data_IF_995559358445
#
_entry.id   IF_995559358445
#
_cell.length_a   1.000
_cell.length_b   1.000
_cell.length_c   1.000
_cell.angle_alpha   90.00
_cell.angle_beta   90.00
_cell.angle_gamma   90.00
#
_symmetry.space_group_name_H-M   'P 1'
#
loop_
_entity.id
_entity.type
_entity.pdbx_description
1 polymer ?
#
# COMPACT_ATOMS: atom_id res chain seq x y z
N UNK A 1 -18.22 -11.18 8.25
CA UNK A 1 -19.26 -10.06 9.03
C UNK A 1 -17.51 -9.00 8.46
N UNK A 2 -18.26 -7.89 8.69
CA UNK A 2 -16.87 -6.91 8.70
C UNK A 2 -15.74 -7.17 9.77
N UNK A 3 -15.44 -7.96 10.17
CA UNK A 3 -15.05 -8.50 11.66
C UNK A 3 -12.88 -7.88 11.49
N UNK A 4 -12.74 -6.92 11.88
CA UNK A 4 -11.87 -6.43 12.29
C UNK A 4 -10.44 -6.97 11.53
N UNK A 5 -10.20 -5.13 10.36
CA UNK A 5 -9.38 -4.78 10.53
C UNK A 5 -8.48 -4.72 12.37
N UNK A 6 -7.94 -4.87 13.43
CA UNK A 6 -7.66 -4.12 14.28
C UNK A 6 -6.99 -2.92 13.96
N UNK A 7 -8.24 -2.02 14.47
CA UNK A 7 -7.58 -0.66 14.83
C UNK A 7 -7.08 -0.72 16.26
N UNK A 8 -5.38 -0.17 15.90
CA UNK A 8 -4.63 -0.49 17.29
C UNK A 8 -5.15 0.55 18.45
N UNK A 9 -5.43 -0.33 19.70
CA UNK A 9 -5.38 0.26 20.70
C UNK A 9 -5.23 2.15 20.52
N UNK A 10 -6.10 3.12 20.80
CA UNK A 10 -5.46 4.29 21.00
C UNK A 10 -4.16 4.43 22.31
N UNK A 11 -3.30 5.06 21.40
CA UNK A 11 -2.20 5.30 22.56
C UNK A 11 -2.41 5.94 23.91
N UNK A 12 -1.61 5.54 24.68
CA UNK A 12 -1.83 6.06 25.97
C UNK A 12 -1.38 7.59 25.91
N UNK A 13 -1.77 8.53 26.48
CA UNK A 13 -1.24 9.41 26.52
C UNK A 13 -0.01 10.21 27.31
N UNK A 14 0.96 10.40 26.00
CA UNK A 14 2.09 10.31 26.54
C UNK A 14 3.53 9.87 25.77
N UNK A 15 2.90 8.58 24.87
CA UNK A 15 3.52 8.10 24.10
C UNK A 15 3.71 7.68 22.65
N UNK A 16 3.83 8.66 21.31
CA UNK A 16 3.47 8.35 20.25
C UNK A 16 3.89 7.06 19.67
N UNK A 17 2.83 6.44 19.90
CA UNK A 17 3.34 4.69 19.26
C UNK A 17 3.21 5.05 18.07
N UNK A 18 3.84 5.13 16.98
CA UNK A 18 3.22 5.19 15.31
C UNK A 18 3.82 3.74 14.84
N UNK A 19 3.19 2.60 15.27
CA UNK A 19 2.98 1.34 14.78
C UNK A 19 4.46 0.49 14.13
N UNK A 20 5.73 1.17 13.67
CA UNK A 20 6.89 1.19 13.45
C UNK A 20 6.47 0.24 11.88
N UNK A 21 7.36 -1.11 11.89
CA UNK A 21 7.23 -2.43 10.83
C UNK A 21 6.88 -3.28 11.17
N UNK A 22 6.00 -3.34 12.54
CA UNK A 22 5.20 -4.22 13.11
C UNK A 22 3.96 -4.22 12.91
N UNK A 23 2.95 -3.34 11.99
CA UNK A 23 2.18 -2.93 11.49
C UNK A 23 1.52 -2.60 10.29
N UNK A 24 0.83 -3.50 9.43
CA UNK A 24 0.80 -3.25 8.08
C UNK A 24 0.01 -1.80 7.86
N UNK A 25 0.76 -1.22 6.77
CA UNK A 25 0.20 0.46 6.65
C UNK A 25 -0.07 0.91 5.20
N UNK A 26 -1.00 1.44 5.03
CA UNK A 26 -0.89 1.93 3.77
C UNK A 26 0.53 2.66 3.40
N UNK A 27 0.79 2.31 1.77
CA UNK A 27 1.62 2.85 1.04
C UNK A 27 1.42 4.06 0.02
N UNK A 28 0.85 3.53 -1.17
CA UNK A 28 0.27 4.53 -1.97
C UNK A 28 -0.98 4.22 -2.42
N UNK A 29 -2.42 5.08 -2.94
CA UNK A 29 -3.45 4.85 -3.10
C UNK A 29 -3.62 5.97 -4.33
N UNK A 30 -4.46 5.11 -5.23
CA UNK A 30 -5.31 5.57 -6.33
C UNK A 30 -6.80 5.38 -6.38
N UNK A 31 -7.87 6.30 -7.16
CA UNK A 31 -8.78 5.37 -7.81
C UNK A 31 -8.80 5.55 -9.82
N UNK A 32 -9.18 4.57 -9.75
CA UNK A 32 -9.50 3.82 -11.13
C UNK A 32 -11.03 3.65 -11.27
N UNK A 33 -11.15 4.20 -12.10
CA UNK A 33 -12.93 3.91 -12.93
C UNK A 33 -13.55 3.90 -11.31
N UNK A 34 -13.94 4.73 -10.34
CA UNK A 34 -14.62 4.59 -9.28
C UNK A 34 -14.27 3.98 -8.43
N UNK A 35 -13.18 2.87 -8.78
CA UNK A 35 -12.43 1.88 -7.68
C UNK A 35 -11.33 2.33 -6.92
N UNK A 36 -10.99 2.09 -5.44
CA UNK A 36 -9.88 2.67 -4.92
C UNK A 36 -9.02 1.49 -4.75
N UNK A 37 -7.75 1.38 -5.14
CA UNK A 37 -6.52 0.69 -5.15
C UNK A 37 -5.71 1.19 -4.40
N UNK A 38 -5.36 0.29 -3.69
CA UNK A 38 -3.93 0.64 -2.43
C UNK A 38 -3.04 -0.31 -2.54
N UNK A 39 -1.31 -0.02 -2.12
CA UNK A 39 -0.91 -0.41 -1.73
C UNK A 39 0.10 -0.73 -0.19
N UNK A 40 -0.47 -1.95 0.32
CA UNK A 40 -0.18 -2.21 1.62
C UNK A 40 1.28 -2.81 1.30
N UNK A 41 2.24 -2.25 2.62
CA UNK A 41 3.38 -2.55 3.04
C UNK A 41 3.75 -3.03 4.67
N UNK A 42 4.63 -3.73 4.75
CA UNK A 42 5.06 -4.25 5.84
C UNK A 42 4.00 -6.04 6.52
N UNK A 43 3.85 -6.33 5.60
CA UNK A 43 2.96 -7.41 5.03
C UNK A 43 3.10 -8.82 5.87
N UNK A 44 4.46 -8.65 6.10
CA UNK A 44 4.98 -9.86 7.04
C UNK A 44 5.35 -9.31 8.23
N UNK A 45 4.66 -8.66 9.02
CA UNK A 45 4.92 -7.41 10.04
C UNK A 45 6.31 -7.48 10.42
N UNK A 46 7.50 -7.18 9.53
CA UNK A 46 8.95 -7.19 9.50
C UNK A 46 9.25 -5.47 8.34
N UNK A 47 8.67 -5.49 8.12
CA UNK A 47 9.33 -4.34 7.35
C UNK A 47 9.32 -4.28 5.88
N UNK A 48 8.77 -5.94 5.29
CA UNK A 48 8.93 -6.37 4.14
C UNK A 48 7.19 -6.67 3.67
N UNK A 49 7.66 -6.83 2.35
CA UNK A 49 6.82 -7.50 1.65
C UNK A 49 5.39 -5.72 1.17
N UNK A 50 5.23 -6.03 -0.05
CA UNK A 50 3.92 -5.18 -0.27
C UNK A 50 2.63 -5.87 -1.14
N UNK A 51 1.15 -5.55 -0.42
CA UNK A 51 -0.22 -6.29 -0.57
C UNK A 51 -0.79 -5.42 -1.42
N UNK A 52 -1.95 -5.67 -2.75
CA UNK A 52 -2.52 -5.21 -3.27
C UNK A 52 -3.90 -5.07 -3.07
N UNK A 53 -4.24 -4.10 -2.41
CA UNK A 53 -5.82 -3.80 -1.91
C UNK A 53 -6.83 -2.73 -2.74
N UNK A 54 -7.97 -3.37 -2.85
CA UNK A 54 -9.09 -2.79 -3.43
C UNK A 54 -10.54 -2.73 -3.03
N UNK A 55 -10.84 -1.14 -2.98
CA UNK A 55 -12.24 -1.26 -2.55
C UNK A 55 -13.27 -0.53 -3.70
N UNK A 56 -14.26 -0.99 -3.93
CA UNK A 56 -15.48 -0.59 -4.43
C UNK A 56 -16.66 0.00 -4.06
N UNK A 57 -16.44 0.59 -2.92
CA UNK A 57 -17.83 1.34 -2.41
C UNK A 57 -17.16 2.42 -1.14
N UNK A 58 -16.06 2.77 -1.99
CA UNK A 58 -15.26 4.00 -1.53
C UNK A 58 -14.84 3.61 0.34
N UNK A 59 -13.96 2.57 0.40
CA UNK A 59 -12.95 2.10 1.51
C UNK A 59 -14.44 1.79 2.70
N UNK A 60 -15.45 1.63 2.78
CA UNK A 60 -16.15 0.75 3.61
C UNK A 60 -15.75 -0.37 3.41
N UNK A 61 -15.21 -1.54 2.47
CA UNK A 61 -14.60 -2.50 2.56
C UNK A 61 -13.85 -3.23 1.59
N UNK A 62 -12.94 -3.95 1.98
CA UNK A 62 -11.59 -4.05 0.91
C UNK A 62 -11.55 -5.56 0.79
N UNK A 63 -11.21 -5.34 -0.58
CA UNK A 63 -10.53 -6.62 -0.61
C UNK A 63 -8.77 -6.77 -1.04
N UNK A 64 -8.13 -8.16 -0.83
CA UNK A 64 -6.96 -8.31 -1.23
C UNK A 64 -6.70 -8.79 -1.78
N UNK A 65 -5.17 -9.06 -3.12
CA UNK A 65 -4.59 -10.05 -3.59
C UNK A 65 -4.20 -11.52 -2.68
N UNK A 66 -4.58 -12.46 -3.15
CA UNK A 66 -4.39 -13.73 -2.66
C UNK A 66 -2.40 -13.81 -2.30
N UNK A 67 -1.61 -13.01 -2.95
CA UNK A 67 -0.46 -12.80 -3.27
C UNK A 67 0.03 -11.99 -2.54
N UNK A 68 1.31 -11.53 -2.72
CA UNK A 68 2.26 -10.20 -2.17
C UNK A 68 3.47 -10.57 -3.15
N UNK A 69 3.91 -8.66 -3.16
CA UNK A 69 5.84 -8.90 -3.73
C UNK A 69 6.72 -9.15 -2.47
N UNK A 70 7.41 -9.91 -2.62
CA UNK A 70 8.50 -10.41 -1.59
C UNK A 70 9.39 -9.31 -1.95
N UNK A 71 9.90 -9.03 -3.61
CA UNK A 71 10.71 -8.36 -3.98
C UNK A 71 11.08 -7.19 -3.40
N UNK A 72 9.66 -6.54 -2.79
CA UNK A 72 9.62 -5.26 -2.73
C UNK A 72 8.72 -4.48 -1.27
N UNK A 73 9.67 -3.90 -0.38
CA UNK A 73 9.04 -3.80 0.84
C UNK A 73 7.92 -2.31 0.80
N UNK A 74 8.13 -1.63 -0.36
CA UNK A 74 7.41 -0.17 -0.56
C UNK A 74 6.98 0.01 -2.07
N UNK A 75 5.80 -0.45 -2.14
CA UNK A 75 5.38 -0.18 -3.57
C UNK A 75 4.25 0.84 -3.53
N UNK A 76 4.52 2.56 -4.48
CA UNK A 76 3.70 3.02 -4.47
C UNK A 76 3.12 3.06 -6.02
N UNK A 77 1.79 3.66 -6.13
CA UNK A 77 1.45 3.93 -7.54
C UNK A 77 1.97 5.46 -7.96
N UNK A 78 2.33 5.59 -9.11
CA UNK A 78 2.40 7.21 -10.02
C UNK A 78 0.84 7.46 -10.58
N UNK A 79 0.68 8.86 -9.53
CA UNK A 79 -0.58 9.39 -9.95
C UNK A 79 -0.68 10.17 -11.20
N UNK A 80 -1.86 9.97 -11.37
CA UNK A 80 -2.47 10.68 -13.17
C UNK A 80 -3.65 11.23 -12.81
N UNK A 81 -4.06 12.36 -12.18
CA UNK A 81 -4.97 13.27 -12.59
C UNK A 81 -6.25 12.54 -11.08
N UNK A 82 -7.38 12.90 -11.33
CA UNK A 82 -8.55 12.37 -10.77
C UNK A 82 -8.93 11.15 -11.42
N UNK A 83 -9.21 10.07 -10.60
CA UNK A 83 -10.36 8.91 -11.48
C UNK A 83 -9.02 8.24 -12.24
N UNK A 84 -7.77 8.66 -12.11
CA UNK A 84 -6.75 8.30 -12.94
C UNK A 84 -7.50 8.55 -14.81
N UNK A 85 -8.08 9.63 -14.95
CA UNK A 85 -8.47 9.97 -15.90
C UNK A 85 -7.51 10.31 -17.15
N UNK A 86 -6.77 10.99 -16.84
CA UNK A 86 -5.45 11.70 -17.96
C UNK A 86 -4.44 11.09 -18.23
N UNK A 87 -4.27 9.65 -18.05
CA UNK A 87 -3.38 8.72 -17.97
C UNK A 87 -3.67 8.32 -19.79
N UNK A 88 -1.52 8.31 -19.74
CA UNK A 88 -1.78 8.86 -21.51
C UNK A 88 -1.79 7.45 -22.42
N UNK A 89 -1.81 6.19 -21.72
CA UNK A 89 -1.47 4.82 -22.14
C UNK A 89 -1.87 3.83 -21.23
N UNK A 90 -3.66 4.16 -20.76
CA UNK A 90 -4.19 3.17 -20.14
C UNK A 90 -3.51 1.79 -19.04
N UNK A 91 -2.51 2.46 -18.47
CA UNK A 91 -1.60 1.50 -17.72
C UNK A 91 -1.25 3.12 -15.88
N UNK A 92 -1.67 1.66 -15.26
CA UNK A 92 -1.33 2.12 -13.79
C UNK A 92 0.24 1.77 -13.83
N UNK A 93 1.05 3.30 -13.59
CA UNK A 93 2.35 2.48 -13.10
C UNK A 93 2.76 2.55 -11.75
N UNK A 94 3.30 1.72 -10.79
CA UNK A 94 4.16 1.34 -9.91
C UNK A 94 5.68 1.78 -9.47
N UNK A 95 5.99 2.09 -8.70
CA UNK A 95 7.12 2.47 -8.26
C UNK A 95 7.60 1.84 -7.18
N UNK A 96 8.48 0.84 -7.32
CA UNK A 96 9.40 0.43 -6.08
C UNK A 96 10.84 0.37 -6.16
N UNK A 97 11.80 0.67 -4.69
CA UNK A 97 13.29 0.34 -4.72
C UNK A 97 13.46 -0.83 -4.74
N UNK A 98 14.18 -1.35 -5.56
CA UNK A 98 14.91 -2.85 -5.63
C UNK A 98 15.18 -3.39 -4.29
N UNK A 99 14.91 -3.85 -3.02
CA UNK A 99 14.58 -4.03 -2.04
C UNK A 99 13.75 -4.71 -1.38
N UNK A 100 13.81 -5.94 -0.93
CA UNK A 100 12.89 -6.14 -0.13
C UNK A 100 12.14 -5.57 1.40
N UNK A 101 12.93 -3.95 1.49
CA UNK A 101 13.15 -3.19 3.07
C UNK A 101 11.83 -2.60 2.66
N UNK A 102 11.28 -2.07 3.43
CA UNK A 102 10.93 -0.42 3.75
C UNK A 102 11.68 0.34 4.42
N UNK A 103 12.57 -0.06 4.99
CA UNK A 103 13.09 0.85 5.73
C UNK A 103 14.77 0.82 5.48
N UNK A 104 14.71 0.49 4.47
CA UNK A 104 16.34 0.92 3.78
C UNK A 104 16.42 1.76 3.00
N UNK A 105 17.74 2.45 2.86
CA UNK A 105 17.36 3.49 1.41
C UNK A 105 18.16 2.35 0.13
N UNK A 106 17.69 2.40 -0.73
CA UNK A 106 17.91 2.10 -1.87
C UNK A 106 18.37 3.04 -3.08
N UNK A 107 19.23 2.98 -3.52
CA UNK A 107 19.84 3.72 -5.19
C UNK A 107 19.23 3.11 -6.16
N UNK A 108 18.90 2.28 -6.30
CA UNK A 108 18.32 1.53 -7.62
C UNK A 108 16.06 1.54 -7.70
N UNK A 109 15.46 1.70 -8.57
CA UNK A 109 14.21 1.99 -8.80
C UNK A 109 13.92 0.76 -9.37
N UNK A 110 12.66 0.60 -9.59
CA UNK A 110 11.54 -0.32 -10.53
C UNK A 110 10.69 0.00 -11.00
N UNK A 111 10.50 0.85 -12.26
CA UNK A 111 8.98 0.65 -13.01
C UNK A 111 8.65 -0.20 -13.34
N UNK A 112 7.42 -0.59 -12.72
CA UNK A 112 5.90 -1.79 -13.22
C UNK A 112 5.13 -0.84 -14.05
N UNK A 113 4.38 -1.76 -14.49
CA UNK A 113 3.08 -0.89 -15.53
C UNK A 113 2.26 -2.46 -15.30
#
# INVERSE_FOLDING_TARGET
TPDEFPMLPPANPGEGYVGGRKVEKSAGMLMVDGVLHMWLRNIDLDGHECKLGWSTDHAQTWRYADWTFAEFGFCNFVQFGKNYSDARDNYVYIVAADLPSAYQFGDDYILMR
#
